data_IF_215243435859
#
_entry.id   IF_215243435859
#
_cell.length_a   1.000
_cell.length_b   1.000
_cell.length_c   1.000
_cell.angle_alpha   90.00
_cell.angle_beta   90.00
_cell.angle_gamma   90.00
#
_symmetry.space_group_name_H-M   'P 1'
#
loop_
_entity.id
_entity.type
_entity.pdbx_description
1 polymer ?
#
# COMPACT_ATOMS: atom_id res chain seq x y z
N UNK A 1 -0.98 17.43 7.88
CA UNK A 1 -1.30 17.68 6.50
C UNK A 1 -1.06 18.89 5.71
N UNK A 2 -1.66 19.97 6.94
CA UNK A 2 -1.80 21.45 6.22
C UNK A 2 0.13 21.89 5.97
N UNK A 3 0.73 21.22 6.86
CA UNK A 3 2.25 21.82 6.16
C UNK A 3 2.93 21.61 5.19
N UNK A 4 2.64 20.27 4.98
CA UNK A 4 3.32 19.43 3.36
C UNK A 4 2.03 20.52 2.38
N UNK A 5 0.76 20.28 2.48
CA UNK A 5 0.02 21.52 0.78
C UNK A 5 1.32 22.28 0.78
N UNK A 6 0.91 23.40 2.03
CA UNK A 6 1.54 24.69 2.34
C UNK A 6 2.95 24.85 1.64
N UNK A 7 3.42 23.65 1.59
CA UNK A 7 5.27 23.63 1.18
C UNK A 7 5.25 23.61 -0.40
N UNK A 8 4.01 22.82 -0.86
CA UNK A 8 4.25 22.45 -2.38
C UNK A 8 3.61 23.86 -3.01
N UNK A 9 2.80 24.90 -2.51
CA UNK A 9 2.14 25.82 -2.86
C UNK A 9 2.72 26.54 -4.05
N UNK A 10 4.00 26.49 -4.21
CA UNK A 10 4.90 27.30 -5.10
C UNK A 10 5.61 26.53 -5.94
N UNK A 11 5.43 25.63 -6.23
CA UNK A 11 5.87 24.08 -7.17
C UNK A 11 4.76 24.12 -8.19
N UNK A 12 5.00 24.31 -9.65
CA UNK A 12 4.47 23.97 -10.53
C UNK A 12 4.20 22.95 -11.27
N UNK A 13 3.84 22.14 -10.40
CA UNK A 13 3.37 20.96 -10.60
C UNK A 13 1.89 20.31 -9.52
N UNK A 14 1.00 19.38 -9.91
CA UNK A 14 -0.27 19.04 -9.47
C UNK A 14 0.39 18.16 -8.04
N UNK A 15 -0.02 17.80 -7.12
CA UNK A 15 0.11 17.37 -5.32
C UNK A 15 -0.66 16.50 -5.02
N UNK A 16 -0.83 15.11 -4.75
CA UNK A 16 -1.88 14.66 -4.35
C UNK A 16 -1.04 13.69 -2.76
N UNK A 17 -1.44 13.99 -1.69
CA UNK A 17 -0.97 13.24 -0.25
C UNK A 17 -1.70 12.16 -0.09
N UNK A 18 -1.56 11.16 0.69
CA UNK A 18 -2.14 10.13 0.82
C UNK A 18 -1.60 10.01 2.47
N UNK A 19 -2.90 9.25 3.22
CA UNK A 19 -2.65 9.59 4.63
C UNK A 19 -2.18 8.08 5.02
N UNK A 20 -2.10 8.04 6.59
CA UNK A 20 -1.80 6.76 7.24
C UNK A 20 -3.16 6.10 7.57
N UNK A 21 -3.71 4.91 6.19
CA UNK A 21 -4.37 4.13 6.26
C UNK A 21 -4.55 2.96 7.35
N UNK A 22 -4.13 2.63 8.07
CA UNK A 22 -3.33 0.87 9.11
C UNK A 22 -4.23 1.36 10.16
N UNK A 23 -5.42 1.22 10.48
CA UNK A 23 -6.23 1.31 11.45
C UNK A 23 -7.27 0.07 11.86
N UNK A 24 -8.26 0.14 12.84
CA UNK A 24 -8.95 -1.19 13.06
C UNK A 24 -9.84 0.03 13.39
N UNK A 25 -9.55 1.10 13.14
CA UNK A 25 -11.10 1.84 14.17
C UNK A 25 -11.04 3.23 12.87
N UNK A 26 -11.93 3.44 12.60
CA UNK A 26 -12.27 4.84 11.65
C UNK A 26 -12.22 6.23 12.15
N UNK A 27 -12.19 6.32 13.49
CA UNK A 27 -12.27 7.68 14.00
C UNK A 27 -11.35 8.73 13.45
N UNK A 28 -10.09 8.04 13.35
CA UNK A 28 -8.58 8.88 12.93
C UNK A 28 -8.82 9.17 11.25
N UNK A 29 -9.36 8.00 10.53
CA UNK A 29 -9.68 8.30 9.05
C UNK A 29 -10.22 9.50 8.41
N UNK A 30 -11.17 9.67 9.09
CA UNK A 30 -11.91 10.95 8.47
C UNK A 30 -11.17 12.24 8.91
N UNK A 31 -10.37 12.21 9.74
CA UNK A 31 -9.86 13.84 10.28
C UNK A 31 -8.80 13.86 9.02
N UNK A 32 -7.97 12.71 8.52
CA UNK A 32 -6.80 12.96 8.00
C UNK A 32 -7.59 13.32 6.52
N UNK A 33 -8.33 12.61 6.00
CA UNK A 33 -8.89 13.29 5.03
C UNK A 33 -10.13 14.35 4.77
N UNK A 34 -10.20 14.57 6.00
CA UNK A 34 -10.79 16.45 6.07
C UNK A 34 -9.48 17.38 6.20
N UNK A 35 -8.04 16.78 6.38
CA UNK A 35 -7.26 17.53 6.98
C UNK A 35 -6.74 17.65 5.34
N UNK A 36 -7.01 17.27 4.13
CA UNK A 36 -6.93 17.39 3.20
C UNK A 36 -5.82 15.92 1.90
N UNK A 37 -6.16 14.55 2.49
CA UNK A 37 -5.52 13.31 2.24
C UNK A 37 -6.80 13.00 0.66
N UNK A 38 -6.10 12.81 -0.15
CA UNK A 38 -6.73 12.19 -1.15
C UNK A 38 -6.96 10.71 -1.30
N UNK A 39 -6.17 10.45 -0.37
CA UNK A 39 -6.01 8.55 -0.46
C UNK A 39 -5.41 8.35 0.85
N UNK A 40 -5.58 6.75 1.06
CA UNK A 40 -5.47 6.47 2.31
C UNK A 40 -4.14 5.49 1.36
N UNK A 41 -3.18 5.12 2.73
CA UNK A 41 -2.15 4.11 2.02
C UNK A 41 -2.13 3.15 3.17
N UNK A 42 -2.59 1.60 3.39
CA UNK A 42 -2.17 0.93 4.16
C UNK A 42 -0.78 0.28 3.80
N UNK A 43 -0.30 0.19 4.76
CA UNK A 43 1.30 -0.10 4.51
C UNK A 43 1.53 -1.41 5.85
N UNK A 44 2.46 -2.19 5.40
CA UNK A 44 2.62 -3.74 6.59
C UNK A 44 3.03 -2.88 7.98
N UNK A 45 4.61 -2.26 7.59
CA UNK A 45 5.16 -1.60 8.31
C UNK A 45 4.13 -1.12 9.53
N UNK A 46 3.07 -0.35 9.42
CA UNK A 46 1.81 0.29 10.28
C UNK A 46 1.09 -0.92 10.72
N UNK A 47 1.18 -2.23 10.46
CA UNK A 47 0.16 -3.10 11.20
C UNK A 47 -0.79 -3.44 10.57
N UNK A 48 -1.14 -3.23 8.95
CA UNK A 48 -1.46 -3.60 8.13
C UNK A 48 -1.21 -5.03 7.92
N UNK A 49 -1.38 -5.95 8.39
CA UNK A 49 -1.16 -7.25 8.45
C UNK A 49 -1.86 -7.99 7.66
N UNK A 50 -3.33 -8.01 8.06
CA UNK A 50 -3.86 -9.09 7.46
C UNK A 50 -4.48 -8.52 5.45
N UNK A 51 -3.83 -6.77 5.42
CA UNK A 51 -4.11 -6.93 3.91
C UNK A 51 -2.98 -6.69 2.96
N UNK A 52 -1.50 -6.89 3.57
CA UNK A 52 -0.11 -6.44 2.97
C UNK A 52 0.72 -7.58 2.99
N UNK A 53 0.90 -8.12 4.46
CA UNK A 53 2.18 -9.62 5.16
C UNK A 53 1.49 -10.77 5.01
N UNK A 54 2.57 -11.39 5.08
CA UNK A 54 2.48 -12.91 4.89
C UNK A 54 2.48 -13.26 6.65
N UNK A 55 2.58 -12.20 7.17
CA UNK A 55 3.15 -12.98 8.99
C UNK A 55 1.32 -12.89 8.94
N UNK A 56 0.43 -12.19 8.57
CA UNK A 56 -1.26 -12.70 9.06
C UNK A 56 -2.10 -13.20 8.11
N UNK A 57 -1.34 -14.35 7.20
CA UNK A 57 -2.29 -14.92 6.00
C UNK A 57 -1.72 -15.00 4.56
N UNK A 58 -2.06 -15.67 3.74
CA UNK A 58 -1.97 -15.74 2.59
C UNK A 58 -2.41 -14.69 1.61
N UNK A 59 -2.34 -14.33 0.05
CA UNK A 59 -2.56 -13.09 -0.20
C UNK A 59 -4.30 -14.00 -0.59
N UNK A 60 -4.73 -14.90 -0.51
CA UNK A 60 -6.43 -14.79 -0.59
C UNK A 60 -6.84 -14.60 0.81
N UNK A 61 -6.20 -14.56 1.75
CA UNK A 61 -7.22 -13.74 2.57
C UNK A 61 -7.28 -12.29 2.75
N UNK A 62 -6.12 -11.97 2.04
CA UNK A 62 -6.18 -10.26 1.90
C UNK A 62 -7.43 -9.82 0.73
N UNK A 63 -7.42 -11.21 0.07
CA UNK A 63 -8.28 -10.53 -0.77
C UNK A 63 -9.81 -11.16 -0.59
N UNK A 64 -9.82 -11.30 0.11
CA UNK A 64 -11.51 -12.02 0.64
C UNK A 64 -11.61 -10.71 1.57
N UNK A 65 -10.73 -9.92 2.66
CA UNK A 65 -11.52 -8.86 3.69
C UNK A 65 -11.52 -7.59 2.78
N UNK A 66 -10.98 -8.08 1.10
CA UNK A 66 -10.95 -6.53 0.62
C UNK A 66 -12.99 -6.70 -0.01
N UNK A 67 -13.55 -7.95 0.02
CA UNK A 67 -14.73 -8.20 0.28
C UNK A 67 -15.68 -7.31 -1.64
N UNK A 68 -14.42 -7.41 -2.55
CA UNK A 68 -14.65 -6.67 -3.79
C UNK A 68 -14.80 -5.42 -4.14
N UNK A 69 -14.13 -4.36 -2.87
CA UNK A 69 -14.17 -3.05 -3.10
C UNK A 69 -12.79 -2.97 -4.10
N UNK A 70 -12.69 -1.54 -4.39
CA UNK A 70 -11.66 -1.17 -5.21
C UNK A 70 -10.61 -0.49 -4.29
N UNK A 71 -9.39 -1.48 -5.01
CA UNK A 71 -8.65 -1.37 -4.23
C UNK A 71 -6.87 -1.13 -4.92
N UNK A 72 -6.34 0.18 -5.01
CA UNK A 72 -4.93 0.24 -5.70
C UNK A 72 -3.97 -0.40 -4.96
N UNK A 73 -3.04 -1.77 -5.23
CA UNK A 73 -2.12 -2.06 -4.41
C UNK A 73 -0.90 -2.06 -5.87
N UNK A 74 0.15 -1.73 -4.74
CA UNK A 74 1.48 -0.98 -5.47
C UNK A 74 2.29 -2.33 -5.80
N UNK A 75 3.08 -2.37 -5.81
CA UNK A 75 4.30 -3.37 -6.09
C UNK A 75 4.00 -4.71 -6.51
N UNK A 76 2.64 -4.83 -7.42
CA UNK A 76 2.06 -6.35 -7.95
C UNK A 76 3.00 -7.10 -8.15
N UNK A 77 4.18 -7.04 -8.35
CA UNK A 77 5.36 -8.06 -8.79
C UNK A 77 5.62 -8.90 -7.66
N UNK A 78 5.66 -8.33 -6.45
CA UNK A 78 6.45 -9.53 -5.27
C UNK A 78 7.34 -8.76 -4.07
N UNK A 79 7.58 -7.36 -4.41
CA UNK A 79 8.95 -7.05 -3.87
C UNK A 79 8.41 -6.01 -2.33
N UNK A 80 7.24 -6.04 -1.94
CA UNK A 80 6.50 -5.52 -0.95
C UNK A 80 5.74 -5.57 -1.00
N UNK A 81 4.81 -7.54 -0.69
CA UNK A 81 3.44 -7.79 -0.61
C UNK A 81 3.45 -9.41 -0.20
N UNK A 82 2.99 -9.87 -0.54
CA UNK A 82 2.56 -11.33 0.00
C UNK A 82 3.43 -12.00 -1.06
N UNK A 83 4.08 -12.72 -0.61
CA UNK A 83 5.30 -13.72 -1.35
C UNK A 83 4.84 -14.97 -0.76
N UNK A 84 4.64 -16.08 -2.17
CA UNK A 84 5.00 -15.40 -3.99
C UNK A 84 4.32 -15.12 -4.55
N UNK A 85 3.20 -14.66 -4.29
CA UNK A 85 2.02 -14.99 -4.81
C UNK A 85 0.80 -13.69 -5.25
N UNK A 86 1.57 -12.86 -4.45
CA UNK A 86 0.70 -11.41 -4.74
C UNK A 86 0.30 -10.72 -6.40
N UNK A 87 1.44 -11.34 -7.11
CA UNK A 87 1.21 -10.99 -8.56
C UNK A 87 -0.67 -11.59 -9.00
N UNK A 88 -0.99 -12.79 -8.11
CA UNK A 88 -2.74 -13.21 -8.42
C UNK A 88 -3.45 -11.94 -8.16
N UNK A 89 -2.93 -10.93 -7.41
CA UNK A 89 -4.17 -9.50 -7.30
C UNK A 89 -4.34 -8.80 -8.88
N UNK A 90 -3.44 -8.92 -9.83
CA UNK A 90 -3.56 -8.30 -11.18
C UNK A 90 -4.99 -9.32 -11.93
N UNK A 91 -5.34 -10.45 -11.86
CA UNK A 91 -6.42 -10.72 -11.86
C UNK A 91 -7.50 -10.75 -11.36
N UNK A 92 -7.57 -9.50 -10.89
CA UNK A 92 -8.34 -9.44 -9.96
C UNK A 92 -9.49 -7.98 -10.26
N UNK A 93 -10.80 -8.15 -10.98
CA UNK A 93 -11.78 -6.99 -11.48
C UNK A 93 -11.72 -5.35 -10.83
N UNK A 94 -11.54 -5.49 -9.51
CA UNK A 94 -11.21 -4.81 -8.73
C UNK A 94 -9.89 -4.09 -8.36
N UNK A 95 -9.42 -4.65 -8.65
CA UNK A 95 -7.63 -3.82 -8.63
C UNK A 95 -6.80 -3.65 -9.85
N UNK A 96 -6.76 -2.51 -9.99
CA UNK A 96 -5.88 -1.29 -10.56
C UNK A 96 -4.31 -2.28 -10.28
N UNK A 97 -3.38 -2.54 -10.82
CA UNK A 97 -2.01 -2.83 -10.44
C UNK A 97 -1.23 -1.61 -10.63
N UNK A 98 0.15 -1.72 -10.07
CA UNK A 98 1.38 -0.53 -10.34
C UNK A 98 2.50 -1.56 -10.02
N UNK A 99 3.18 -1.24 -11.02
CA UNK A 99 4.44 -2.11 -10.63
C UNK A 99 6.34 -0.70 -10.41
N UNK A 100 6.84 -1.19 -9.48
CA UNK A 100 8.17 -0.51 -9.08
C UNK A 100 9.43 -1.49 -8.41
N UNK A 101 10.92 -0.80 -8.59
CA UNK A 101 11.73 -1.80 -8.37
C UNK A 101 12.25 -1.91 -7.23
N UNK A 102 12.61 -2.63 -6.07
CA UNK A 102 13.88 -2.46 -5.07
C UNK A 102 14.96 -2.70 -5.42
N UNK A 103 16.12 -1.83 -4.78
CA UNK A 103 17.41 -1.51 -5.13
C UNK A 103 18.46 -2.67 -4.18
N UNK A 104 17.93 -3.79 -4.52
CA UNK A 104 18.10 -5.34 -3.39
C UNK A 104 19.87 -5.57 -3.86
N UNK A 105 20.40 -5.99 -2.82
CA UNK A 105 22.10 -6.70 -2.93
C UNK A 105 22.04 -8.36 -3.18
N UNK A 106 22.68 -8.19 -4.34
CA UNK A 106 22.98 -9.97 -4.60
C UNK A 106 23.81 -10.49 -3.29
N UNK A 107 24.77 -9.89 -2.79
CA UNK A 107 25.68 -10.16 -2.20
C UNK A 107 25.09 -10.92 -0.23
N UNK A 108 23.62 -10.21 -0.20
CA UNK A 108 23.05 -10.56 1.62
C UNK A 108 22.16 -11.83 0.87
N UNK A 109 22.02 -12.88 1.49
CA UNK A 109 21.24 -14.17 1.09
C UNK A 109 19.91 -13.72 1.47
N UNK A 110 19.55 -12.85 2.25
CA UNK A 110 17.60 -12.26 2.43
C UNK A 110 17.54 -11.80 1.49
N UNK A 111 18.13 -10.59 0.57
CA UNK A 111 17.67 -9.56 -0.41
C UNK A 111 17.20 -11.02 -1.73
N UNK A 112 18.58 -11.94 -2.00
CA UNK A 112 17.86 -13.19 -2.46
C UNK A 112 17.44 -13.94 -2.52
N UNK A 113 16.65 -14.12 -1.35
CA UNK A 113 15.22 -14.66 -1.06
C UNK A 113 14.11 -14.00 -0.49
N UNK A 114 14.32 -12.83 -0.95
CA UNK A 114 12.80 -11.75 -1.20
C UNK A 114 12.23 -12.06 -2.57
N UNK A 115 13.20 -12.07 -3.34
CA UNK A 115 12.51 -11.92 -4.91
C UNK A 115 12.12 -13.78 -5.47
#
# INVERSE_FOLDING_TARGET
MKLVLQTTDDLPLNFGFTGKGSTAKPEGLHDIVRAGAMGLKLHEDWGALMLQSTISGFVEHTIAALKGRTIHIYLSEGAGGHAPDIIKVCGLKNVPPSMVCHHLDKDIPEDVSFV
#
